data_IF_554417121848
#
_entry.id   IF_554417121848
#
_cell.length_a   1.000
_cell.length_b   1.000
_cell.length_c   1.000
_cell.angle_alpha   90.00
_cell.angle_beta   90.00
_cell.angle_gamma   90.00
#
_symmetry.space_group_name_H-M   'P 1'
#
loop_
_entity.id
_entity.type
_entity.pdbx_description
1 polymer ?
#
# COMPACT_ATOMS: atom_id res chain seq x y z
N UNK A 1 17.04 -6.99 -6.62
CA UNK A 1 16.57 -6.47 -5.11
C UNK A 1 15.20 -7.34 -4.45
N UNK A 2 15.37 -7.68 -3.35
CA UNK A 2 14.07 -8.74 -2.39
C UNK A 2 13.01 -7.79 -1.69
N UNK A 3 13.52 -6.67 -1.30
CA UNK A 3 12.85 -5.43 -0.73
C UNK A 3 11.97 -4.77 -1.15
N UNK A 4 10.66 -4.40 -0.27
CA UNK A 4 10.23 -3.34 -1.16
C UNK A 4 9.26 -3.08 0.06
N UNK A 5 9.71 -1.59 0.36
CA UNK A 5 8.84 -0.44 1.03
C UNK A 5 6.92 0.00 0.34
N UNK A 6 6.07 -0.12 1.70
CA UNK A 6 4.57 -0.35 1.06
C UNK A 6 4.19 1.01 1.66
N UNK A 7 3.54 1.66 1.34
CA UNK A 7 2.37 3.09 1.77
C UNK A 7 0.91 2.60 1.38
N UNK A 8 0.41 3.07 1.71
CA UNK A 8 -1.25 3.46 1.47
C UNK A 8 -1.62 4.57 1.89
N UNK A 9 -2.89 5.21 0.85
CA UNK A 9 -3.36 6.22 1.80
C UNK A 9 -5.00 5.22 1.70
N UNK A 10 -5.57 5.56 3.00
CA UNK A 10 -7.21 4.99 3.31
C UNK A 10 -8.09 6.11 3.80
N UNK A 11 -9.24 5.17 3.33
CA UNK A 11 -10.71 5.96 4.48
C UNK A 11 -10.80 5.27 5.46
N UNK A 12 -10.05 4.48 6.76
CA UNK A 12 -10.26 4.28 7.91
C UNK A 12 -9.25 3.24 8.06
N UNK A 13 -8.89 2.59 9.12
CA UNK A 13 -8.23 1.73 10.00
C UNK A 13 -7.67 0.69 10.39
N UNK A 14 -9.63 -0.35 9.71
CA UNK A 14 -9.51 -1.57 9.57
C UNK A 14 -9.06 -2.18 8.20
N UNK A 15 -8.56 -3.56 8.42
CA UNK A 15 -8.06 -4.30 7.14
C UNK A 15 -9.29 -3.94 6.07
N UNK A 16 -10.17 -3.57 6.20
CA UNK A 16 -11.41 -3.73 5.28
C UNK A 16 -11.68 -2.46 4.86
N UNK A 17 -10.48 -1.18 5.13
CA UNK A 17 -10.61 0.08 4.49
C UNK A 17 -10.74 0.46 3.67
N UNK A 18 -11.35 1.17 2.49
CA UNK A 18 -11.46 1.51 1.41
C UNK A 18 -9.63 2.18 0.99
N UNK A 19 -9.09 1.89 0.28
CA UNK A 19 -7.82 2.05 0.13
C UNK A 19 -7.88 3.54 -1.15
N UNK A 20 -7.38 4.02 -1.51
CA UNK A 20 -7.36 5.69 -2.17
C UNK A 20 -5.79 5.44 -2.85
N UNK A 21 -4.63 5.38 -2.44
CA UNK A 21 -3.46 4.62 -2.99
C UNK A 21 -2.92 3.34 -2.65
N UNK A 22 -1.74 2.87 -3.64
CA UNK A 22 -1.26 2.03 -3.52
C UNK A 22 0.21 2.69 -3.70
N UNK A 23 1.55 2.81 -3.32
CA UNK A 23 2.40 3.22 -3.40
C UNK A 23 3.64 2.28 -2.78
N UNK A 24 4.83 1.92 -3.84
CA UNK A 24 5.70 0.86 -3.27
C UNK A 24 7.26 1.57 -4.21
N UNK A 25 8.29 0.93 -3.18
CA UNK A 25 9.68 1.25 -3.79
C UNK A 25 10.74 -0.28 -3.43
N UNK A 26 10.99 -0.59 -4.67
CA UNK A 26 12.40 -1.41 -4.16
C UNK A 26 13.62 -0.73 -3.82
N UNK A 27 14.08 -1.19 -2.86
CA UNK A 27 15.47 -0.80 -2.22
C UNK A 27 16.43 -1.79 -1.49
N UNK A 28 17.28 -1.29 -1.34
CA UNK A 28 18.20 -1.82 -0.58
C UNK A 28 18.52 -1.49 0.54
N UNK A 29 18.14 -2.40 1.79
CA UNK A 29 18.45 -1.84 3.41
C UNK A 29 19.54 -1.94 4.00
N UNK A 30 20.71 -2.27 3.34
CA UNK A 30 22.24 -2.11 3.49
C UNK A 30 22.89 -0.56 3.25
N UNK A 31 22.46 -0.60 2.09
CA UNK A 31 23.02 0.61 0.98
C UNK A 31 21.85 2.23 1.15
N UNK A 32 20.77 1.28 1.54
CA UNK A 32 19.59 2.68 1.15
C UNK A 32 19.33 2.71 -0.46
N UNK A 33 19.77 2.33 -1.33
CA UNK A 33 19.53 2.22 -2.67
C UNK A 33 18.14 2.09 -3.13
N UNK A 34 18.09 2.93 -3.90
CA UNK A 34 16.38 2.90 -4.54
C UNK A 34 16.42 2.53 -5.57
N UNK A 35 14.76 1.65 -5.99
CA UNK A 35 15.26 0.78 -7.38
C UNK A 35 13.75 1.41 -7.66
N UNK A 36 12.94 0.07 -8.97
CA UNK A 36 12.21 0.55 -9.24
C UNK A 36 10.47 0.77 -8.08
N UNK A 37 9.64 2.20 -8.93
CA UNK A 37 8.99 2.66 -8.24
C UNK A 37 7.52 1.93 -8.54
N UNK A 38 6.27 1.93 -7.85
CA UNK A 38 4.82 1.82 -8.20
C UNK A 38 4.17 2.74 -7.34
N UNK A 39 3.40 4.00 -8.14
CA UNK A 39 2.41 4.42 -7.40
C UNK A 39 0.79 4.15 -8.41
N UNK A 40 -0.17 4.41 -7.69
CA UNK A 40 -1.57 4.25 -8.68
C UNK A 40 -2.14 5.03 -7.55
N UNK A 41 -3.33 5.17 -7.76
CA UNK A 41 -4.25 6.39 -7.30
C UNK A 41 -5.86 5.12 -7.39
N UNK A 42 -6.79 4.88 -6.20
CA UNK A 42 -7.57 4.39 -6.35
C UNK A 42 -9.00 4.94 -6.56
N UNK A 43 -9.70 4.88 -7.92
CA UNK A 43 -11.39 5.68 -7.38
C UNK A 43 -12.13 5.82 -6.13
N UNK A 44 -11.97 6.16 -5.24
CA UNK A 44 -13.25 6.10 -4.18
C UNK A 44 -14.60 6.09 -4.80
N UNK A 45 -14.95 6.84 -5.75
CA UNK A 45 -16.23 6.68 -6.46
C UNK A 45 -16.39 5.59 -7.24
N UNK A 46 -15.44 4.74 -7.61
CA UNK A 46 -15.75 3.13 -8.10
C UNK A 46 -15.96 2.26 -6.70
N UNK A 47 -16.78 1.44 -6.70
CA UNK A 47 -17.03 0.49 -5.63
C UNK A 47 -16.16 -0.49 -5.39
N UNK A 48 -16.01 0.17 -4.18
CA UNK A 48 -14.76 -0.99 -3.72
C UNK A 48 -15.81 -1.90 -2.44
N UNK A 49 -16.66 -3.05 -3.19
CA UNK A 49 -17.80 -3.42 -1.92
C UNK A 49 -17.24 -4.10 -0.96
N UNK A 50 -17.59 -4.44 -0.10
CA UNK A 50 -17.20 -4.87 1.39
C UNK A 50 -16.36 -4.10 2.40
N UNK A 51 -16.00 -3.03 1.52
CA UNK A 51 -14.66 -2.39 2.38
C UNK A 51 -15.25 -1.02 3.25
N UNK A 52 -14.84 -0.42 3.97
CA UNK A 52 -15.13 0.31 5.13
C UNK A 52 -15.05 1.40 5.03
N UNK A 53 -15.49 2.48 5.62
CA UNK A 53 -15.29 4.08 6.22
C UNK A 53 -15.39 4.04 7.23
N UNK A 54 -14.50 5.00 7.51
CA UNK A 54 -14.87 5.56 9.05
C UNK A 54 -14.68 6.84 9.20
N UNK A 55 -15.89 7.68 9.95
CA UNK A 55 -15.71 9.34 10.23
C UNK A 55 -14.85 9.94 10.38
N UNK A 56 -13.99 9.32 11.37
CA UNK A 56 -12.87 9.43 12.22
C UNK A 56 -11.53 10.07 11.04
N UNK A 57 -11.73 9.03 10.59
CA UNK A 57 -10.57 9.02 9.37
C UNK A 57 -11.09 10.37 8.03
N UNK A 58 -12.16 10.33 7.57
CA UNK A 58 -13.26 11.40 6.84
C UNK A 58 -12.71 12.54 7.52
N UNK A 59 -13.19 12.84 8.60
CA UNK A 59 -12.45 13.68 9.55
C UNK A 59 -11.40 14.49 9.76
N UNK A 60 -10.58 13.28 9.71
CA UNK A 60 -8.62 13.57 9.99
C UNK A 60 -8.68 13.94 8.48
N UNK A 61 -8.89 13.23 6.98
CA UNK A 61 -8.71 13.52 5.55
C UNK A 61 -9.31 15.20 5.98
N UNK A 62 -10.49 15.95 6.01
CA UNK A 62 -11.06 17.26 5.82
C UNK A 62 -9.89 18.26 6.59
N UNK A 63 -9.10 18.03 7.22
CA UNK A 63 -8.19 18.80 8.02
C UNK A 63 -7.03 18.71 7.00
N UNK A 64 -6.60 17.74 6.27
CA UNK A 64 -5.35 17.88 5.53
C UNK A 64 -5.02 19.13 4.56
N UNK A 65 -4.15 19.07 4.03
CA UNK A 65 -3.66 20.46 2.68
C UNK A 65 -4.78 20.00 1.62
N UNK A 66 -5.10 20.57 0.89
CA UNK A 66 -5.37 20.99 -0.32
C UNK A 66 -5.22 20.08 -1.56
N UNK A 67 -3.72 20.00 -1.56
CA UNK A 67 -2.90 19.28 -2.22
C UNK A 67 -2.74 17.94 -2.21
N UNK A 68 -2.64 17.75 -0.70
CA UNK A 68 -3.03 16.31 0.00
C UNK A 68 -4.24 15.46 -0.39
N UNK A 69 -5.29 16.11 -0.25
CA UNK A 69 -6.68 15.76 -0.40
C UNK A 69 -7.07 15.77 -1.91
N UNK A 70 -6.55 16.39 -2.95
CA UNK A 70 -6.10 16.49 -4.43
C UNK A 70 -5.73 15.43 -4.77
N UNK A 71 -4.50 14.91 -4.45
CA UNK A 71 -4.07 13.46 -4.64
C UNK A 71 -4.55 12.46 -4.53
N UNK A 72 -4.63 12.18 -3.10
CA UNK A 72 -5.47 10.70 -1.97
C UNK A 72 -6.56 10.80 -2.90
N UNK A 73 -7.41 12.14 -3.18
CA UNK A 73 -8.70 11.85 -3.92
C UNK A 73 -8.78 11.80 -5.70
N UNK A 74 -7.69 11.50 -6.36
CA UNK A 74 -7.42 11.87 -7.97
C UNK A 74 -7.51 10.60 -8.26
N UNK A 75 -8.03 9.39 -8.08
CA UNK A 75 -7.75 8.23 -8.36
C UNK A 75 -8.90 7.74 -9.55
N UNK A 76 -9.00 7.20 -10.57
CA UNK A 76 -9.96 6.78 -11.52
C UNK A 76 -9.97 5.44 -11.79
N UNK A 77 -8.81 4.91 -11.48
CA UNK A 77 -8.74 3.15 -11.59
C UNK A 77 -9.77 2.37 -10.35
N UNK A 78 -10.36 1.49 -10.94
CA UNK A 78 -10.77 0.43 -9.88
C UNK A 78 -10.04 -0.05 -8.95
N UNK A 79 -9.71 -0.85 -7.53
CA UNK A 79 -9.03 -1.20 -6.77
C UNK A 79 -8.76 -2.58 -7.42
N UNK A 80 -9.55 -3.21 -8.14
CA UNK A 80 -9.00 -4.91 -8.82
C UNK A 80 -8.46 -4.71 -9.66
N UNK A 81 -8.05 -3.37 -10.41
CA UNK A 81 -7.22 -2.97 -11.74
C UNK A 81 -5.81 -2.46 -11.06
N UNK A 82 -5.78 -1.69 -9.73
CA UNK A 82 -5.00 -1.12 -9.12
C UNK A 82 -3.97 -2.54 -8.49
N UNK A 83 -4.57 -3.06 -8.10
CA UNK A 83 -4.40 -4.52 -7.41
C UNK A 83 -3.24 -5.35 -8.53
N UNK A 84 -4.35 -5.98 -9.61
CA UNK A 84 -3.66 -6.75 -10.70
C UNK A 84 -2.65 -6.28 -11.29
N UNK A 85 -1.94 -4.19 -11.78
CA UNK A 85 -0.97 -3.54 -12.04
C UNK A 85 0.13 -3.98 -11.02
N UNK A 86 0.02 -3.85 -9.95
CA UNK A 86 1.07 -3.84 -8.63
C UNK A 86 1.36 -5.02 -8.15
N UNK A 87 0.48 -6.01 -8.37
CA UNK A 87 0.94 -7.72 -8.55
C UNK A 87 2.37 -7.86 -9.54
N UNK A 88 1.42 -7.47 -10.73
CA UNK A 88 2.30 -7.46 -12.06
C UNK A 88 3.61 -6.84 -11.75
N UNK A 89 3.66 -5.24 -11.06
CA UNK A 89 4.97 -4.48 -10.89
C UNK A 89 5.42 -5.58 -10.15
N UNK A 90 5.48 -6.05 -8.79
CA UNK A 90 6.28 -7.26 -7.98
C UNK A 90 6.89 -8.01 -9.46
N UNK A 91 6.35 -8.84 -9.92
CA UNK A 91 6.59 -9.91 -10.65
C UNK A 91 7.44 -9.46 -11.67
N UNK A 92 7.20 -8.39 -12.04
CA UNK A 92 8.51 -8.13 -13.92
C UNK A 92 9.81 -7.55 -12.78
N UNK A 93 10.07 -7.22 -11.46
CA UNK A 93 10.82 -6.56 -10.83
C UNK A 93 11.53 -7.40 -10.16
N UNK A 94 10.88 -9.03 -9.75
CA UNK A 94 11.86 -9.64 -8.80
C UNK A 94 10.76 -10.96 -9.61
N UNK A 95 12.30 -12.48 -9.37
CA UNK A 95 12.08 -13.13 -9.39
C UNK A 95 11.79 -14.31 -8.21
N UNK A 96 12.09 -13.83 -7.09
CA UNK A 96 11.90 -14.42 -5.55
C UNK A 96 11.42 -13.65 -5.12
N UNK A 97 10.77 -14.60 -3.49
CA UNK A 97 10.29 -13.72 -2.43
C UNK A 97 10.79 -12.27 -2.26
N UNK A 98 9.56 -11.60 -2.17
CA UNK A 98 9.63 -10.54 -1.49
C UNK A 98 9.76 -10.21 0.03
N UNK A 99 10.49 -9.27 0.66
CA UNK A 99 10.17 -9.00 1.49
C UNK A 99 9.72 -7.86 1.96
N UNK A 100 8.18 -7.47 2.16
CA UNK A 100 7.64 -6.49 2.31
C UNK A 100 7.80 -5.57 3.77
N UNK A 101 7.88 -3.90 3.49
CA UNK A 101 8.31 -3.11 4.26
C UNK A 101 6.66 -2.06 4.42
N UNK A 102 6.69 -1.78 5.92
CA UNK A 102 5.28 -0.48 5.68
C UNK A 102 5.57 0.31 7.35
N UNK A 103 4.99 1.35 6.90
CA UNK A 103 5.43 2.74 7.74
C UNK A 103 4.56 2.08 9.31
N UNK A 104 3.56 1.40 9.35
CA UNK A 104 3.56 0.57 10.64
C UNK A 104 2.80 -0.46 10.43
N UNK A 105 4.30 -1.31 10.99
CA UNK A 105 4.07 -3.16 10.43
C UNK A 105 3.14 -4.02 10.23
N UNK A 106 1.34 -3.57 10.76
CA UNK A 106 1.14 -4.81 10.17
C UNK A 106 -0.36 -3.89 9.83
N UNK A 107 -0.42 -2.38 9.47
CA UNK A 107 -1.47 -1.84 8.53
C UNK A 107 -1.37 -1.39 7.23
N UNK A 108 -0.90 -1.18 6.83
CA UNK A 108 -0.57 -1.19 5.10
C UNK A 108 -0.72 -2.64 4.54
N UNK A 109 0.38 -3.97 5.10
CA UNK A 109 0.25 -5.16 4.33
C UNK A 109 -0.99 -5.73 4.77
N UNK A 110 -1.78 -5.63 5.83
CA UNK A 110 -3.13 -6.54 6.10
C UNK A 110 -4.28 -5.86 5.73
N UNK A 111 -4.34 -4.56 5.09
CA UNK A 111 -5.37 -3.73 4.32
C UNK A 111 -5.35 -4.29 3.03
N UNK A 112 -4.00 -4.74 2.63
CA UNK A 112 -3.52 -5.21 1.05
C UNK A 112 -3.87 -6.38 0.86
N UNK A 113 -3.52 -7.55 2.03
CA UNK A 113 -4.03 -8.95 1.86
C UNK A 113 -5.60 -9.21 2.18
N UNK A 114 -6.12 -8.68 2.90
CA UNK A 114 -7.71 -8.14 3.08
C UNK A 114 -7.89 -8.06 1.58
N UNK A 115 -7.81 -6.84 0.94
CA UNK A 115 -8.04 -6.56 -0.25
C UNK A 115 -7.88 -8.00 -1.54
N UNK A 116 -6.76 -8.45 -1.42
CA UNK A 116 -6.73 -9.68 -2.28
C UNK A 116 -7.81 -10.75 -1.67
N UNK A 117 -7.69 -11.26 -0.80
CA UNK A 117 -7.79 -12.14 -0.37
C UNK A 117 -10.02 -12.24 -0.37
N UNK A 118 -10.44 -10.88 -0.51
CA UNK A 118 -11.56 -10.58 -1.09
C UNK A 118 -11.78 -10.11 -2.63
N UNK A 119 -10.93 -9.89 -3.04
CA UNK A 119 -11.01 -10.26 -4.52
C UNK A 119 -10.55 -11.56 -5.17
N UNK A 120 -10.69 -12.38 -4.14
CA UNK A 120 -10.24 -13.97 -4.63
C UNK A 120 -8.68 -13.69 -5.46
N UNK A 121 -7.76 -12.95 -5.54
CA UNK A 121 -6.39 -12.61 -5.86
C UNK A 121 -5.67 -12.84 -5.14
N UNK A 122 -4.60 -13.90 -5.59
CA UNK A 122 -3.55 -14.24 -4.85
C UNK A 122 -2.34 -13.01 -4.31
N UNK A 123 -2.13 -12.89 -3.25
CA UNK A 123 -1.39 -12.08 -2.63
C UNK A 123 0.45 -12.11 -3.35
N UNK A 124 0.73 -10.98 -4.28
CA UNK A 124 2.18 -10.89 -4.60
C UNK A 124 3.27 -11.18 -3.73
N UNK A 125 3.29 -11.46 -2.09
CA UNK A 125 4.18 -11.61 -1.46
C UNK A 125 3.70 -12.81 -0.92
N UNK A 126 4.53 -13.91 -0.25
CA UNK A 126 4.22 -14.53 0.89
C UNK A 126 3.72 -14.62 2.08
N UNK A 127 2.83 -15.35 3.04
CA UNK A 127 2.77 -14.67 3.80
C UNK A 127 3.69 -15.66 5.03
N UNK A 128 4.69 -15.36 5.77
CA UNK A 128 5.51 -15.36 6.45
C UNK A 128 4.13 -14.81 8.19
N UNK A 129 3.75 -15.98 8.96
CA UNK A 129 2.80 -15.71 9.90
C UNK A 129 4.11 -15.07 10.78
N UNK A 130 3.60 -13.61 10.84
CA UNK A 130 4.37 -13.29 12.25
C UNK A 130 6.24 -12.72 12.35
N UNK A 131 6.64 -12.91 10.99
CA UNK A 131 7.50 -13.11 11.28
C UNK A 131 8.70 -12.02 9.55
N UNK A 132 7.96 -11.63 9.07
CA UNK A 132 8.63 -10.96 7.31
C UNK A 132 8.30 -9.80 6.80
N UNK A 133 7.83 -8.63 7.67
CA UNK A 133 7.94 -7.23 7.30
C UNK A 133 8.86 -6.71 9.10
N UNK A 134 9.94 -6.44 8.23
CA UNK A 134 10.88 -5.48 8.97
C UNK A 134 10.46 -4.06 9.52
N UNK A 135 10.88 -3.48 10.60
CA UNK A 135 10.40 -2.67 11.13
C UNK A 135 11.60 -1.29 10.34
N UNK A 136 11.27 0.10 9.99
CA UNK A 136 11.80 1.14 9.63
C UNK A 136 12.88 1.93 10.86
N UNK A 137 13.34 1.26 11.53
CA UNK A 137 13.69 1.63 12.62
C UNK A 137 15.23 2.46 12.26
N UNK A 138 15.03 3.92 12.58
CA UNK A 138 16.17 4.96 12.84
C UNK A 138 17.28 5.02 11.48
N UNK A 139 16.69 4.60 10.60
CA UNK A 139 17.28 4.97 9.15
C UNK A 139 16.70 5.87 8.25
N UNK A 140 16.66 7.15 9.08
CA UNK A 140 16.00 9.05 8.16
C UNK A 140 15.14 8.67 7.31
N UNK A 141 14.16 7.89 7.45
CA UNK A 141 13.36 7.58 6.11
C UNK A 141 11.92 8.45 6.22
N UNK A 142 11.65 9.55 7.39
CA UNK A 142 11.09 10.78 7.54
C UNK A 142 11.21 11.32 5.96
N UNK A 143 11.76 10.97 4.57
CA UNK A 143 11.99 12.15 3.85
C UNK A 143 11.32 11.58 2.38
N UNK A 144 10.27 10.46 2.36
CA UNK A 144 10.29 9.41 1.46
C UNK A 144 8.68 9.64 0.42
N UNK A 145 7.89 9.77 1.87
CA UNK A 145 6.33 10.41 1.27
C UNK A 145 6.35 11.81 2.06
#
# INVERSE_FOLDING_TARGET
MHHLMLDIETLDTTPSAVILSVAAIFFDPMTGELGESFTAQVSPQKPQLHRTISADTVAWWAQQSDAARKEAFSGTETLKKTLTQFSRFIQINTTDKVHVWGNGKEFDCSILEHAYSQLEMACPWGFLAHAGCAHLGHTGAHAWF
#
